data_IF_378164992143
#
_entry.id   IF_378164992143
#
_cell.length_a   1.000
_cell.length_b   1.000
_cell.length_c   1.000
_cell.angle_alpha   90.00
_cell.angle_beta   90.00
_cell.angle_gamma   90.00
#
_symmetry.space_group_name_H-M   'P 1'
#
loop_
_entity.id
_entity.type
_entity.pdbx_description
1 polymer ?
#
# COMPACT_ATOMS: atom_id res chain seq x y z
N UNK A 1 4.61 42.69 -8.49
CA UNK A 1 3.55 41.66 -7.74
C UNK A 1 2.63 40.67 -8.06
N UNK A 2 2.33 39.67 -7.62
CA UNK A 2 1.76 38.37 -7.82
C UNK A 2 1.35 38.07 -9.04
N UNK A 3 2.50 37.06 -9.41
CA UNK A 3 1.86 36.08 -10.40
C UNK A 3 0.95 34.74 -9.66
N UNK A 4 -0.15 34.52 -10.37
CA UNK A 4 -0.86 33.66 -10.24
C UNK A 4 -0.99 32.18 -9.87
N UNK A 5 -1.28 31.88 -8.68
CA UNK A 5 -1.01 29.96 -8.40
C UNK A 5 -2.14 29.39 -9.54
N UNK A 6 -1.73 28.10 -10.11
CA UNK A 6 -2.47 27.49 -10.99
C UNK A 6 -3.38 27.21 -9.44
N UNK A 7 -4.64 27.09 -10.14
CA UNK A 7 -5.91 26.55 -9.46
C UNK A 7 -5.17 24.68 -9.88
N UNK A 8 -4.85 24.32 -8.61
CA UNK A 8 -4.82 22.62 -8.31
C UNK A 8 -6.21 22.15 -8.01
N UNK A 9 -6.91 22.17 -9.37
CA UNK A 9 -8.58 21.24 -9.29
C UNK A 9 -8.64 20.31 -8.20
N UNK A 10 -9.75 20.54 -7.42
CA UNK A 10 -9.88 19.30 -6.25
C UNK A 10 -11.07 18.87 -6.80
N UNK A 11 -10.91 17.59 -7.55
CA UNK A 11 -11.59 16.50 -8.12
C UNK A 11 -12.56 15.99 -6.87
N UNK A 12 -13.55 16.41 -6.61
CA UNK A 12 -14.16 15.55 -5.77
C UNK A 12 -14.33 14.21 -6.11
N UNK A 13 -14.40 13.50 -4.71
CA UNK A 13 -14.62 12.05 -5.01
C UNK A 13 -16.23 11.86 -5.68
N UNK A 14 -16.46 11.75 -6.84
CA UNK A 14 -17.52 10.78 -7.16
C UNK A 14 -17.61 9.18 -7.31
N UNK A 15 -18.45 8.73 -5.84
CA UNK A 15 -18.38 7.50 -5.92
C UNK A 15 -19.04 7.00 -7.00
N UNK A 16 -18.96 5.64 -7.42
CA UNK A 16 -19.38 5.13 -8.22
C UNK A 16 -20.96 4.72 -7.92
N UNK A 17 -21.95 5.54 -9.36
CA UNK A 17 -23.32 5.21 -9.23
C UNK A 17 -23.65 3.12 -9.22
N UNK A 18 -23.94 2.53 -7.84
CA UNK A 18 -24.12 1.01 -8.43
C UNK A 18 -25.41 0.92 -9.34
N UNK A 19 -25.32 -0.16 -10.23
CA UNK A 19 -26.63 -1.14 -10.37
C UNK A 19 -27.23 -1.70 -9.63
N UNK A 20 -28.40 -1.93 -10.17
CA UNK A 20 -29.45 -2.39 -9.48
C UNK A 20 -28.52 -3.52 -8.95
N UNK A 21 -27.85 -4.69 -9.94
CA UNK A 21 -27.31 -6.34 -9.45
C UNK A 21 -26.22 -5.79 -8.61
N UNK A 22 -25.39 -4.81 -8.19
CA UNK A 22 -24.63 -4.46 -7.78
C UNK A 22 -25.35 -4.09 -6.14
N UNK A 23 -26.06 -3.42 -6.05
CA UNK A 23 -26.67 -3.12 -4.81
C UNK A 23 -27.16 -4.29 -4.06
N UNK A 24 -28.14 -5.46 -5.38
CA UNK A 24 -28.18 -6.60 -4.44
C UNK A 24 -27.12 -7.38 -4.25
N UNK A 25 -26.20 -7.74 -4.63
CA UNK A 25 -24.68 -7.83 -4.13
C UNK A 25 -24.29 -7.53 -2.81
N UNK A 26 -24.15 -5.95 -2.97
CA UNK A 26 -23.57 -5.43 -1.75
C UNK A 26 -24.68 -5.53 -0.12
N UNK A 27 -25.97 -6.02 -0.44
CA UNK A 27 -26.75 -6.11 0.26
C UNK A 27 -26.64 -7.53 0.56
N UNK A 28 -26.68 -8.46 -0.23
CA UNK A 28 -26.10 -10.31 0.27
C UNK A 28 -24.94 -10.07 1.00
N UNK A 29 -23.56 -9.06 0.43
CA UNK A 29 -22.98 -9.08 1.98
C UNK A 29 -23.10 -9.34 3.13
N UNK A 30 -24.12 -8.50 3.40
CA UNK A 30 -24.39 -8.34 4.84
C UNK A 30 -25.15 -9.43 5.54
N UNK A 31 -25.56 -10.57 4.51
CA UNK A 31 -26.47 -11.68 5.22
C UNK A 31 -25.68 -12.72 6.40
N UNK A 32 -24.42 -12.57 5.67
CA UNK A 32 -23.33 -13.11 6.63
C UNK A 32 -22.03 -12.42 7.18
N UNK A 33 -21.54 -12.19 8.32
CA UNK A 33 -20.71 -11.47 8.48
C UNK A 33 -19.95 -12.36 9.30
N UNK A 34 -18.42 -12.37 9.32
CA UNK A 34 -17.60 -12.78 9.96
C UNK A 34 -17.78 -12.26 11.23
N UNK A 35 -17.63 -14.12 12.10
CA UNK A 35 -17.77 -13.48 13.41
C UNK A 35 -16.29 -12.48 14.26
N UNK A 36 -16.46 -11.87 15.00
CA UNK A 36 -15.38 -10.53 15.95
C UNK A 36 -14.42 -12.15 16.09
N UNK A 37 -14.36 -12.95 16.94
CA UNK A 37 -13.81 -13.88 17.32
C UNK A 37 -12.30 -14.02 16.14
N UNK A 38 -12.96 -14.86 15.20
CA UNK A 38 -12.43 -14.40 13.45
C UNK A 38 -12.34 -13.54 13.38
N UNK A 39 -12.38 -12.38 13.35
CA UNK A 39 -11.74 -11.13 12.98
C UNK A 39 -10.65 -10.68 13.50
N UNK A 40 -10.82 -10.96 14.76
CA UNK A 40 -9.51 -10.72 15.92
C UNK A 40 -8.82 -11.62 15.67
N UNK A 41 -9.00 -12.92 15.35
CA UNK A 41 -7.47 -13.77 14.80
C UNK A 41 -6.82 -13.28 13.53
N UNK A 42 -8.02 -13.02 12.61
CA UNK A 42 -7.17 -12.57 11.46
C UNK A 42 -6.17 -11.36 11.58
N UNK A 43 -6.73 -10.40 12.61
CA UNK A 43 -5.62 -9.32 12.93
C UNK A 43 -4.47 -9.82 13.22
N UNK A 44 -4.75 -10.78 14.36
CA UNK A 44 -3.66 -11.33 15.39
C UNK A 44 -2.30 -12.06 14.05
N UNK A 45 -2.84 -12.82 13.84
CA UNK A 45 -2.19 -13.85 12.85
C UNK A 45 -2.21 -12.92 11.03
N UNK A 46 -2.17 -11.75 11.31
CA UNK A 46 -2.21 -10.83 9.94
C UNK A 46 -0.30 -11.29 9.23
N UNK A 47 0.84 -11.11 9.98
CA UNK A 47 2.16 -11.50 9.55
C UNK A 47 2.29 -12.91 9.03
N UNK A 48 1.42 -13.85 9.56
CA UNK A 48 1.67 -15.46 9.06
C UNK A 48 0.79 -15.39 7.89
N UNK A 49 0.18 -15.12 8.04
CA UNK A 49 -1.20 -14.78 6.59
C UNK A 49 -0.09 -14.26 5.44
N UNK A 50 -0.07 -13.09 5.28
CA UNK A 50 0.96 -12.64 5.21
C UNK A 50 2.63 -13.61 4.30
N UNK A 51 3.47 -13.77 5.23
CA UNK A 51 4.33 -14.93 4.74
C UNK A 51 4.05 -16.02 4.08
N UNK A 52 2.85 -17.16 4.20
CA UNK A 52 1.85 -18.10 3.95
C UNK A 52 1.55 -17.89 2.43
N UNK A 53 1.00 -16.60 1.99
CA UNK A 53 0.76 -16.17 0.86
C UNK A 53 1.98 -15.95 -0.27
N UNK A 54 3.41 -15.71 0.61
CA UNK A 54 4.59 -15.40 -0.31
C UNK A 54 4.99 -16.63 -0.52
N UNK A 55 5.06 -17.67 0.78
CA UNK A 55 5.41 -19.04 0.53
C UNK A 55 4.85 -19.99 -0.59
N UNK A 56 3.88 -19.53 -0.69
CA UNK A 56 2.81 -20.26 -1.96
C UNK A 56 2.71 -19.99 -2.83
N UNK A 57 2.70 -18.32 -3.29
CA UNK A 57 2.63 -17.19 -4.38
C UNK A 57 4.31 -17.12 -4.92
N UNK A 58 5.24 -17.02 -4.33
CA UNK A 58 6.50 -16.78 -4.47
C UNK A 58 6.30 -15.27 -5.38
N UNK A 59 7.50 -14.91 -6.30
CA UNK A 59 7.32 -13.48 -7.16
C UNK A 59 6.37 -13.64 -7.81
N UNK A 60 5.59 -14.68 -8.12
CA UNK A 60 4.16 -14.64 -9.87
C UNK A 60 2.94 -14.12 -9.22
N UNK A 61 2.65 -13.81 -8.34
CA UNK A 61 1.14 -13.85 -8.17
C UNK A 61 0.95 -11.96 -8.36
N UNK A 62 1.49 -10.75 -8.41
CA UNK A 62 1.92 -9.48 -8.44
C UNK A 62 2.21 -9.61 -9.68
N UNK A 63 1.79 -8.01 -10.62
CA UNK A 63 2.47 -7.58 -12.02
C UNK A 63 3.21 -6.71 -11.30
N UNK A 64 4.37 -6.61 -12.11
CA UNK A 64 5.11 -5.79 -12.14
C UNK A 64 4.51 -4.01 -12.39
N UNK A 65 4.46 -2.72 -11.91
CA UNK A 65 3.90 -1.66 -12.04
C UNK A 65 4.16 -0.89 -12.88
N UNK A 66 4.38 -1.09 -13.92
CA UNK A 66 5.03 0.16 -15.17
C UNK A 66 3.61 0.95 -15.45
N UNK A 67 2.81 1.48 -14.56
CA UNK A 67 1.68 2.16 -15.00
C UNK A 67 2.16 3.64 -13.70
N UNK A 68 3.17 3.28 -13.09
CA UNK A 68 3.45 4.00 -11.75
C UNK A 68 3.67 5.41 -12.34
N UNK A 69 4.27 6.10 -13.10
CA UNK A 69 4.95 7.28 -13.70
C UNK A 69 3.79 7.93 -14.26
N UNK A 70 2.74 7.07 -14.98
CA UNK A 70 1.77 7.66 -15.56
C UNK A 70 0.47 8.13 -14.69
N UNK A 71 0.43 7.55 -13.08
CA UNK A 71 -0.19 7.79 -12.53
C UNK A 71 -0.15 8.60 -11.23
N UNK A 72 1.42 8.89 -10.99
CA UNK A 72 1.97 9.82 -9.78
C UNK A 72 2.97 10.59 -10.92
N UNK A 73 2.70 11.52 -11.12
CA UNK A 73 3.34 12.41 -11.73
C UNK A 73 4.71 13.24 -11.42
N UNK A 74 4.53 13.26 -9.94
CA UNK A 74 5.54 13.70 -8.97
C UNK A 74 6.68 12.54 -8.92
N UNK A 75 6.66 11.45 -9.51
CA UNK A 75 7.55 11.05 -9.67
C UNK A 75 8.33 11.06 -11.05
N UNK A 76 8.04 11.68 -12.04
CA UNK A 76 8.38 12.08 -13.57
C UNK A 76 9.73 12.94 -12.99
N UNK A 77 10.50 13.02 -13.66
CA UNK A 77 11.79 14.50 -12.81
C UNK A 77 12.56 13.99 -11.86
N UNK A 78 12.44 13.08 -11.27
CA UNK A 78 13.07 12.26 -10.23
C UNK A 78 14.13 11.59 -11.12
N UNK A 79 15.72 12.35 -10.49
CA UNK A 79 17.21 11.45 -11.09
C UNK A 79 17.85 12.32 -11.89
N UNK A 80 17.49 13.61 -11.93
CA UNK A 80 18.85 14.88 -12.38
C UNK A 80 19.71 14.66 -11.40
N UNK A 81 20.65 14.67 -11.86
CA UNK A 81 21.75 14.68 -11.26
C UNK A 81 22.07 15.13 -9.74
N UNK A 82 21.43 16.38 -9.72
CA UNK A 82 21.13 17.44 -8.55
C UNK A 82 20.38 16.90 -7.27
N UNK A 83 19.46 16.49 -8.02
CA UNK A 83 18.23 16.11 -7.02
C UNK A 83 17.48 14.67 -6.85
N UNK A 84 18.55 13.76 -6.80
CA UNK A 84 18.31 12.04 -6.04
C UNK A 84 17.34 12.03 -4.95
N UNK A 85 16.36 11.82 -4.71
CA UNK A 85 15.31 11.71 -3.38
C UNK A 85 15.85 10.37 -3.04
N UNK A 86 14.83 10.36 -1.48
CA UNK A 86 14.91 9.67 -0.72
C UNK A 86 13.57 9.03 -0.89
N UNK A 87 13.39 7.35 -1.44
CA UNK A 87 12.18 6.63 -1.11
C UNK A 87 12.19 5.65 -0.21
N UNK A 88 11.09 5.91 0.72
CA UNK A 88 10.47 4.96 1.34
C UNK A 88 8.61 4.35 0.35
N UNK A 89 9.11 2.66 0.00
CA UNK A 89 7.84 1.69 -0.65
C UNK A 89 7.65 1.41 0.88
N UNK A 90 6.43 1.33 1.78
CA UNK A 90 5.61 0.37 2.50
C UNK A 90 4.59 -0.70 1.85
N UNK A 91 4.98 -1.38 2.22
CA UNK A 91 4.33 -2.87 1.86
C UNK A 91 4.57 -3.37 0.27
N UNK A 92 5.96 -3.41 0.24
CA UNK A 92 7.10 -3.71 -0.83
C UNK A 92 6.63 -4.96 -1.97
N UNK A 93 6.15 -5.73 -1.15
CA UNK A 93 5.87 -7.46 -1.14
C UNK A 93 7.36 -7.85 -1.85
N UNK A 94 7.22 -8.04 -3.37
CA UNK A 94 8.33 -8.86 -3.90
C UNK A 94 9.00 -8.00 -4.74
N UNK A 95 9.00 -6.72 -4.62
CA UNK A 95 9.64 -5.39 -5.36
C UNK A 95 9.08 -4.93 -6.39
N UNK A 96 7.48 -5.35 -6.94
CA UNK A 96 7.09 -5.48 -7.65
C UNK A 96 6.68 -3.70 -8.54
N UNK A 97 7.39 -2.76 -7.51
CA UNK A 97 6.84 -1.06 -7.26
C UNK A 97 8.57 -0.39 -7.55
N UNK A 98 9.69 -1.13 -6.71
CA UNK A 98 10.77 -0.41 -6.36
C UNK A 98 11.53 -0.52 -8.26
N UNK A 99 11.29 -1.88 -8.15
CA UNK A 99 11.98 -2.97 -9.34
C UNK A 99 11.35 -1.93 -10.85
N UNK A 100 10.55 -2.18 -11.04
CA UNK A 100 10.18 -1.26 -11.93
C UNK A 100 10.70 0.64 -12.57
N UNK A 101 10.50 0.47 -11.16
CA UNK A 101 11.08 2.26 -11.42
C UNK A 101 12.70 2.65 -11.44
N UNK A 102 13.27 1.73 -11.31
CA UNK A 102 15.10 1.26 -10.88
C UNK A 102 15.22 0.69 -13.07
N UNK A 103 14.08 -0.04 -13.41
CA UNK A 103 14.20 -0.59 -14.60
C UNK A 103 13.48 0.69 -15.79
N UNK A 104 12.90 1.60 -15.52
CA UNK A 104 12.41 2.73 -16.10
C UNK A 104 13.05 4.12 -15.80
N UNK A 105 14.59 3.93 -15.42
CA UNK A 105 15.48 5.05 -15.22
C UNK A 105 15.56 5.66 -14.18
N UNK A 106 14.52 5.41 -13.26
CA UNK A 106 14.43 6.47 -11.99
C UNK A 106 15.84 6.27 -10.92
N UNK A 107 16.43 7.21 -10.76
CA UNK A 107 17.43 6.96 -9.52
C UNK A 107 16.86 7.69 -8.42
N UNK A 108 17.36 7.46 -7.04
CA UNK A 108 17.06 7.74 -6.06
C UNK A 108 18.62 7.57 -4.96
N UNK A 109 18.71 8.29 -4.28
CA UNK A 109 19.82 8.43 -3.48
C UNK A 109 19.81 7.02 -2.60
N UNK A 110 18.75 7.03 -1.82
CA UNK A 110 18.44 5.60 -1.23
C UNK A 110 17.05 5.56 -1.34
N UNK A 111 16.49 3.88 -0.82
CA UNK A 111 15.38 3.13 -1.21
C UNK A 111 15.43 2.46 -0.19
N UNK A 112 14.49 2.65 0.97
CA UNK A 112 14.17 2.14 1.85
C UNK A 112 12.96 1.38 1.24
N UNK A 113 12.76 -0.21 1.59
CA UNK A 113 11.43 -0.90 1.48
C UNK A 113 10.90 -1.82 2.68
N UNK A 114 9.79 -2.06 2.93
CA UNK A 114 9.48 -2.32 3.80
C UNK A 114 7.99 -3.65 4.04
N UNK A 115 8.06 -4.47 4.47
CA UNK A 115 6.94 -5.63 4.31
C UNK A 115 6.50 -6.19 5.94
N UNK A 116 5.47 -6.23 6.25
CA UNK A 116 4.99 -7.13 7.19
C UNK A 116 5.61 -8.61 7.18
N UNK A 117 5.94 -9.19 5.99
CA UNK A 117 6.41 -10.83 5.69
C UNK A 117 7.50 -10.33 5.51
N UNK A 118 8.20 -11.53 6.77
CA UNK A 118 10.20 -11.95 6.26
C UNK A 118 10.22 -12.29 5.24
N UNK A 119 9.53 -13.19 4.45
CA UNK A 119 9.53 -13.73 3.68
C UNK A 119 9.71 -12.86 2.41
N UNK A 120 8.44 -11.92 2.30
CA UNK A 120 8.46 -11.03 0.99
C UNK A 120 9.38 -10.12 1.23
N UNK A 121 10.34 -9.72 2.23
CA UNK A 121 11.45 -8.97 2.45
C UNK A 121 12.87 -9.67 1.91
N UNK A 122 12.99 -11.22 1.81
CA UNK A 122 14.11 -12.26 1.33
C UNK A 122 14.03 -12.33 0.07
N UNK A 123 12.28 -12.27 -0.70
CA UNK A 123 12.33 -12.56 -1.76
C UNK A 123 12.23 -11.07 -2.55
N UNK A 124 12.45 -9.96 -2.34
CA UNK A 124 12.90 -8.72 -2.56
C UNK A 124 14.48 -8.44 -2.64
N UNK A 125 14.81 -8.84 -1.79
CA UNK A 125 16.07 -8.84 -1.72
C UNK A 125 17.22 -9.60 -2.87
N UNK A 126 16.20 -10.83 -3.11
CA UNK A 126 17.15 -11.69 -4.36
C UNK A 126 16.82 -11.11 -5.35
N UNK A 127 16.28 -10.14 -6.16
CA UNK A 127 16.36 -9.25 -7.19
C UNK A 127 17.43 -9.32 -7.86
N UNK A 128 17.31 -9.14 -9.13
CA UNK A 128 18.99 -8.97 -9.85
C UNK A 128 19.26 -7.83 -9.92
N UNK A 129 18.15 -6.34 -9.53
CA UNK A 129 18.67 -5.44 -9.15
C UNK A 129 18.76 -5.02 -7.86
N UNK A 130 18.75 -5.59 -6.55
CA UNK A 130 19.20 -5.24 -5.37
C UNK A 130 20.56 -5.07 -5.45
N UNK A 131 20.27 -3.78 -4.65
CA UNK A 131 21.89 -3.39 -4.35
C UNK A 131 22.32 -2.92 -2.83
N UNK A 132 22.65 -3.33 -1.83
CA UNK A 132 22.44 -2.97 -0.57
C UNK A 132 23.28 -1.52 -0.38
N UNK A 133 24.27 -1.37 -1.54
CA UNK A 133 24.46 0.14 -1.00
C UNK A 133 23.98 1.31 -1.17
N UNK A 134 22.59 1.27 -1.85
CA UNK A 134 21.07 2.32 -2.16
C UNK A 134 19.78 1.66 -1.72
N UNK A 135 19.56 0.22 -1.60
CA UNK A 135 18.40 -0.40 -1.60
C UNK A 135 18.40 -1.02 0.49
N UNK A 136 17.61 -0.89 0.76
CA UNK A 136 17.70 -1.05 2.42
C UNK A 136 16.15 -1.85 2.41
N UNK A 137 16.26 -3.20 2.42
CA UNK A 137 14.68 -3.90 2.46
C UNK A 137 14.85 -4.34 4.19
N UNK A 138 13.71 -4.16 5.13
CA UNK A 138 13.38 -4.66 6.15
C UNK A 138 12.02 -5.25 6.21
N UNK A 139 11.84 -6.09 7.55
CA UNK A 139 10.39 -6.66 8.08
C UNK A 139 10.05 -5.69 8.92
N UNK A 140 9.28 -5.15 8.96
CA UNK A 140 8.36 -4.19 9.95
C UNK A 140 6.91 -4.20 10.17
N UNK A 141 5.97 -3.71 10.77
CA UNK A 141 5.03 -4.16 11.08
C UNK A 141 4.31 -2.13 11.36
N UNK A 142 3.86 -1.72 10.04
CA UNK A 142 3.78 -0.10 9.96
C UNK A 142 2.85 0.38 11.40
N UNK A 143 1.61 -0.48 11.90
CA UNK A 143 0.73 -0.64 12.89
C UNK A 143 1.37 -0.35 14.33
N UNK A 144 2.94 -0.86 14.30
CA UNK A 144 3.56 -0.31 15.81
C UNK A 144 4.31 0.49 15.93
N UNK A 145 4.27 1.53 17.46
CA UNK A 145 5.36 2.84 17.11
C UNK A 145 6.89 2.18 16.76
N UNK A 146 7.44 3.75 16.33
CA UNK A 146 8.81 3.34 15.78
C UNK A 146 9.42 2.58 14.90
N UNK A 147 8.29 2.07 13.92
CA UNK A 147 7.78 0.87 12.65
C UNK A 147 9.61 1.13 12.04
N UNK A 148 9.76 2.57 11.74
CA UNK A 148 11.03 2.88 10.90
C UNK A 148 12.06 2.81 11.35
N UNK A 149 12.70 2.74 12.28
CA UNK A 149 13.98 2.36 13.45
C UNK A 149 15.12 2.16 11.92
N UNK A 150 14.73 1.30 11.18
CA UNK A 150 15.61 1.00 10.15
C UNK A 150 16.12 2.27 9.22
N UNK A 151 15.00 2.85 8.85
CA UNK A 151 15.25 4.11 7.84
C UNK A 151 16.14 5.08 8.91
N UNK A 152 17.25 5.68 8.34
CA UNK A 152 18.56 6.58 8.78
C UNK A 152 18.42 7.91 7.93
N UNK A 153 17.29 8.14 7.11
CA UNK A 153 16.97 9.61 6.37
C UNK A 153 16.05 9.90 6.93
N UNK A 154 15.63 11.21 6.48
CA UNK A 154 14.35 11.86 6.07
C UNK A 154 13.96 11.72 4.89
N UNK A 155 12.87 10.79 4.55
CA UNK A 155 12.24 10.66 3.75
C UNK A 155 11.29 11.61 2.59
N UNK A 156 11.94 11.91 1.48
CA UNK A 156 11.20 12.64 0.43
C UNK A 156 9.85 12.29 -0.26
N UNK A 157 10.02 11.21 -0.32
CA UNK A 157 8.31 10.18 -1.01
C UNK A 157 8.21 8.78 -0.31
N UNK A 158 6.79 8.54 0.00
CA UNK A 158 6.40 7.54 0.83
C UNK A 158 5.66 7.01 -0.24
N UNK A 159 5.43 5.75 -0.27
CA UNK A 159 4.67 4.92 -1.36
C UNK A 159 3.52 4.03 -0.68
N UNK A 160 1.78 3.77 -0.61
CA UNK A 160 1.40 2.83 -0.09
C UNK A 160 0.41 2.32 -1.10
N UNK A 161 1.10 1.12 -1.74
CA UNK A 161 0.74 0.86 -2.67
C UNK A 161 -0.65 -0.74 -2.50
N UNK A 162 -1.98 -0.45 -2.52
CA UNK A 162 -2.92 -1.33 -1.57
C UNK A 162 -2.47 -1.79 -0.51
N UNK A 163 -1.62 -1.45 0.45
CA UNK A 163 -1.20 -1.25 2.16
C UNK A 163 -2.60 -1.26 2.82
N UNK A 164 -3.34 0.21 2.51
CA UNK A 164 -4.11 0.51 4.08
C UNK A 164 -5.67 -0.26 3.78
N UNK A 165 -5.13 -0.74 2.95
CA UNK A 165 -6.82 -1.79 2.35
C UNK A 165 -6.85 -3.45 3.70
N UNK A 166 -5.22 -3.64 3.37
CA UNK A 166 -4.76 -4.74 4.33
C UNK A 166 -4.97 -4.35 6.28
N UNK A 167 -4.88 -3.03 6.37
CA UNK A 167 -5.07 -2.54 7.90
C UNK A 167 -5.84 -1.98 8.24
N UNK A 168 -5.94 -2.31 9.53
CA UNK A 168 -7.46 -1.90 10.36
C UNK A 168 -7.72 -0.33 10.78
N UNK A 169 -8.62 0.25 10.09
CA UNK A 169 -8.58 1.68 10.43
C UNK A 169 -8.47 2.11 11.84
N UNK A 170 -9.14 1.14 12.90
CA UNK A 170 -8.54 2.15 14.39
C UNK A 170 -6.95 2.00 14.07
N UNK A 171 -5.64 1.58 13.39
CA UNK A 171 -4.38 1.62 13.56
C UNK A 171 -4.06 2.89 12.54
N UNK A 172 -5.27 3.74 11.32
CA UNK A 172 -4.87 4.19 10.50
C UNK A 172 -4.21 5.58 10.82
N UNK A 173 -4.84 6.29 12.05
CA UNK A 173 -3.86 6.92 13.25
C UNK A 173 -2.70 6.78 13.33
N UNK A 174 -2.11 6.16 13.45
CA UNK A 174 -1.13 4.96 13.86
C UNK A 174 0.03 5.37 12.65
N UNK A 175 -0.01 4.34 11.71
CA UNK A 175 0.42 4.40 9.93
C UNK A 175 0.24 5.91 10.08
N UNK A 176 -0.42 6.73 9.99
CA UNK A 176 -0.06 8.42 9.38
C UNK A 176 0.82 8.72 10.25
N UNK A 177 1.14 8.78 11.95
CA UNK A 177 1.68 9.20 12.68
C UNK A 177 3.14 9.07 12.33
N UNK A 178 3.20 7.65 12.01
CA UNK A 178 4.60 7.12 12.03
C UNK A 178 5.12 8.01 10.57
N UNK A 179 4.48 7.60 9.33
CA UNK A 179 5.02 8.31 8.13
C UNK A 179 4.79 9.79 8.20
N UNK A 180 4.37 10.24 9.20
CA UNK A 180 4.43 12.38 9.18
C UNK A 180 5.44 12.39 10.00
N UNK A 181 6.57 11.61 10.81
CA UNK A 181 7.62 11.55 11.87
C UNK A 181 9.33 11.26 11.31
N UNK A 182 8.47 10.26 9.73
CA UNK A 182 9.96 10.04 8.46
C UNK A 182 9.80 11.05 7.55
N UNK A 183 8.75 11.59 7.01
CA UNK A 183 9.07 12.66 6.12
C UNK A 183 9.68 13.75 6.34
N UNK A 184 10.42 14.36 5.45
CA UNK A 184 10.71 15.18 5.12
C UNK A 184 9.85 16.95 4.76
N UNK A 185 10.01 17.76 4.90
CA UNK A 185 9.53 19.13 4.59
C UNK A 185 9.28 19.45 3.36
N UNK A 186 7.90 19.24 2.81
CA UNK A 186 7.75 19.55 1.50
C UNK A 186 7.78 17.67 1.05
N UNK A 187 8.14 16.17 1.84
CA UNK A 187 8.23 15.05 1.08
C UNK A 187 6.34 14.77 1.17
N UNK A 188 6.13 14.14 0.00
CA UNK A 188 5.10 13.22 -0.18
C UNK A 188 4.43 11.93 -0.20
N UNK A 189 3.27 11.95 0.25
CA UNK A 189 2.90 10.61 0.50
C UNK A 189 1.75 10.14 -1.02
N UNK A 190 2.31 9.09 -1.84
CA UNK A 190 1.86 8.51 -2.79
C UNK A 190 0.91 7.19 -2.52
N UNK A 191 -0.12 7.33 -2.54
CA UNK A 191 -0.94 6.07 -2.37
C UNK A 191 -2.05 5.75 -3.27
N UNK A 192 -1.94 4.79 -3.47
CA UNK A 192 -3.22 3.76 -4.25
C UNK A 192 -3.96 2.74 -3.84
N UNK A 193 -5.12 2.31 -3.52
CA UNK A 193 -5.50 1.49 -2.61
C UNK A 193 -6.95 1.06 -3.36
N UNK A 194 -7.40 -0.11 -2.63
CA UNK A 194 -9.23 0.12 -3.19
C UNK A 194 -10.36 0.38 -2.80
N UNK A 195 -11.00 1.15 -3.80
CA UNK A 195 -11.78 2.17 -3.74
C UNK A 195 -13.40 1.74 -3.02
N UNK A 196 -14.58 2.58 -2.56
CA UNK A 196 -15.81 2.10 -2.58
C UNK A 196 -16.25 1.77 -3.52
N UNK A 197 -17.09 0.40 -4.34
CA UNK A 197 -18.38 -0.11 -5.07
C UNK A 197 -16.54 -0.61 -6.10
N UNK A 198 -15.38 -0.91 -5.84
CA UNK A 198 -14.32 -1.05 -7.12
C UNK A 198 -14.94 -2.86 -7.48
N UNK A 199 -14.09 -3.14 -8.11
CA UNK A 199 -14.64 -4.83 -8.48
C UNK A 199 -14.52 -5.81 -7.56
N UNK A 200 -13.06 -5.43 -6.81
CA UNK A 200 -12.92 -6.05 -5.45
C UNK A 200 -13.99 -6.20 -4.70
N UNK A 201 -14.66 -5.32 -4.26
CA UNK A 201 -15.73 -5.43 -3.37
C UNK A 201 -16.71 -5.94 -3.91
N UNK A 202 -17.23 -5.31 -5.09
CA UNK A 202 -18.11 -6.40 -5.33
C UNK A 202 -18.51 -7.82 -5.92
N UNK A 203 -17.31 -8.75 -5.27
CA UNK A 203 -17.19 -10.05 -5.54
C UNK A 203 -17.00 -10.76 -4.18
N UNK A 204 -16.74 -10.26 -3.08
CA UNK A 204 -17.20 -10.59 -1.98
C UNK A 204 -18.33 -11.26 -1.80
N UNK A 205 -18.59 -12.43 -1.14
CA UNK A 205 -19.72 -13.43 -0.93
C UNK A 205 -20.29 -12.71 0.97
N UNK A 206 -20.95 -13.63 1.04
CA UNK A 206 -21.79 -13.82 2.44
C UNK A 206 -20.93 -14.52 3.07
N UNK A 207 -20.53 -13.91 4.34
CA UNK A 207 -19.09 -14.87 5.52
C UNK A 207 -17.74 -14.17 5.30
N UNK A 208 -17.26 -13.28 4.11
CA UNK A 208 -16.57 -12.56 4.24
C UNK A 208 -16.17 -10.98 4.76
N UNK A 209 -17.08 -10.74 4.58
CA UNK A 209 -17.56 -9.14 5.15
C UNK A 209 -17.38 -9.02 6.92
N UNK A 210 -16.57 -8.63 7.16
CA UNK A 210 -16.21 -8.44 9.02
C UNK A 210 -16.55 -6.96 9.66
N UNK A 211 -16.85 -6.43 8.52
CA UNK A 211 -17.98 -4.74 9.23
C UNK A 211 -17.51 -3.90 7.72
N UNK A 212 -18.44 -2.78 7.97
CA UNK A 212 -18.54 -1.82 7.11
C UNK A 212 -17.39 -1.57 6.13
N UNK A 213 -17.35 -1.87 4.98
CA UNK A 213 -16.04 -1.61 3.55
C UNK A 213 -14.87 -2.36 4.12
N UNK A 214 -15.13 -3.43 5.17
CA UNK A 214 -13.55 -4.18 5.42
C UNK A 214 -14.25 -5.91 5.21
N UNK A 215 -13.44 -6.68 4.61
CA UNK A 215 -13.00 -7.99 4.02
C UNK A 215 -12.21 -8.81 4.38
N UNK A 216 -12.45 -9.69 4.64
CA UNK A 216 -11.10 -11.25 4.45
C UNK A 216 -11.39 -11.79 3.30
N UNK A 217 -10.13 -12.18 2.59
CA UNK A 217 -9.42 -12.90 1.41
C UNK A 217 -9.87 -14.37 2.32
N UNK A 218 -9.90 -15.42 1.22
CA UNK A 218 -10.17 -16.61 1.50
C UNK A 218 -8.84 -17.42 2.25
N UNK A 219 -7.49 -16.91 1.69
CA UNK A 219 -6.05 -17.08 1.75
C UNK A 219 -5.82 -16.44 3.58
N UNK A 220 -6.88 -15.69 3.98
CA UNK A 220 -6.84 -14.84 5.53
C UNK A 220 -6.29 -14.47 5.24
N UNK A 221 -5.84 -13.55 4.53
CA UNK A 221 -4.94 -11.79 4.08
C UNK A 221 -6.66 -11.28 3.91
N UNK A 222 -6.26 -9.94 4.68
CA UNK A 222 -7.32 -9.13 4.98
C UNK A 222 -7.20 -7.82 3.55
N UNK A 223 -8.43 -7.68 2.64
CA UNK A 223 -8.79 -6.48 1.98
C UNK A 223 -9.59 -6.06 1.98
N UNK A 224 -9.87 -4.40 1.77
CA UNK A 224 -10.73 -3.68 2.16
C UNK A 224 -11.17 -2.66 1.04
N UNK A 225 -12.05 -2.26 1.13
CA UNK A 225 -12.28 -0.84 0.41
C UNK A 225 -12.21 0.42 1.34
N UNK A 226 -11.84 1.30 1.04
CA UNK A 226 -10.85 2.66 1.47
C UNK A 226 -12.14 3.73 1.25
N UNK A 227 -13.33 4.14 2.28
CA UNK A 227 -13.92 5.30 1.46
C UNK A 227 -12.99 6.06 2.01
N UNK A 228 -11.93 7.58 1.17
CA UNK A 228 -11.70 8.35 1.72
C UNK A 228 -12.59 9.72 2.40
N UNK A 229 -12.60 10.20 3.54
CA UNK A 229 -13.27 11.10 3.81
C UNK A 229 -13.44 12.25 2.88
#
# INVERSE_FOLDING_TARGET
MAESVENSEYIGHVAKKLTQEEIEKMQAQNSRLVSEFRANQLEKDAKKHWDLFYKRNDTRFFKDRHWTTREFHELLGLGTEDDQKILLEVGCGVGNFIYPLIEDGLKFKMIFACDLSPRAVELTKKHILYNPKNIKVFQTDITTENCFCEVDYSVNIVTLIFVLSAINPTNFRTVVKNLYNILDIGGIVLFRDYGLYDMAQLRFKPGHKISENLYMRQDGTSGRSIKLI
#
